data_IF_948803482778
#
_entry.id   IF_948803482778
#
_cell.length_a   1.000
_cell.length_b   1.000
_cell.length_c   1.000
_cell.angle_alpha   90.00
_cell.angle_beta   90.00
_cell.angle_gamma   90.00
#
_symmetry.space_group_name_H-M   'P 1'
#
loop_
_entity.id
_entity.type
_entity.pdbx_description
1 polymer ?
#
# COMPACT_ATOMS: atom_id res chain seq x y z
N UNK A 1 -12.15 -13.67 10.50
CA UNK A 1 -12.00 -12.09 10.59
C UNK A 1 -13.93 -11.60 10.32
N UNK A 2 -13.89 -10.96 11.59
CA UNK A 2 -14.97 -10.56 11.62
C UNK A 2 -15.91 -9.66 10.99
N UNK A 3 -16.14 -10.24 9.58
CA UNK A 3 -16.75 -9.47 8.47
C UNK A 3 -18.16 -8.92 8.55
N UNK A 4 -18.54 -8.72 9.75
CA UNK A 4 -20.11 -8.41 10.10
C UNK A 4 -19.89 -6.25 9.81
N UNK A 5 -21.35 -6.20 9.21
CA UNK A 5 -21.78 -4.72 9.07
C UNK A 5 -21.86 -4.41 10.55
N UNK A 6 -21.19 -3.20 10.84
CA UNK A 6 -21.33 -2.53 12.15
C UNK A 6 -21.62 -1.16 11.90
N UNK A 7 -21.93 -0.80 10.86
CA UNK A 7 -22.67 0.46 10.44
C UNK A 7 -23.92 0.33 9.54
N UNK A 8 -24.65 1.97 9.42
CA UNK A 8 -26.31 1.48 8.79
C UNK A 8 -25.62 1.88 7.40
N UNK A 9 -26.62 1.91 6.56
CA UNK A 9 -27.02 2.16 4.92
C UNK A 9 -26.81 4.24 5.20
N UNK A 10 -27.37 4.26 5.93
CA UNK A 10 -27.60 6.06 5.98
C UNK A 10 -26.77 6.72 6.52
N UNK A 11 -25.41 6.22 7.35
CA UNK A 11 -24.56 6.28 7.94
C UNK A 11 -23.07 6.05 6.63
N UNK A 12 -23.04 5.61 5.73
CA UNK A 12 -22.52 4.95 4.90
C UNK A 12 -22.69 5.77 3.23
N UNK A 13 -23.61 6.19 3.13
CA UNK A 13 -24.21 6.59 2.09
C UNK A 13 -23.78 8.24 2.59
N UNK A 14 -23.96 8.89 3.79
CA UNK A 14 -23.78 10.05 4.37
C UNK A 14 -22.19 10.67 3.89
N UNK A 15 -21.44 9.57 4.44
CA UNK A 15 -19.87 9.46 4.28
C UNK A 15 -19.28 9.49 2.54
N UNK A 16 -19.94 8.61 2.61
CA UNK A 16 -20.05 8.36 1.06
C UNK A 16 -20.40 10.06 -0.18
N UNK A 17 -21.40 10.29 0.33
CA UNK A 17 -21.60 11.87 -0.53
C UNK A 17 -20.71 12.85 -0.34
N UNK A 18 -19.98 13.05 1.12
CA UNK A 18 -18.97 13.86 1.36
C UNK A 18 -17.98 13.52 0.61
N UNK A 19 -17.28 12.47 0.83
CA UNK A 19 -16.15 12.28 -0.06
C UNK A 19 -16.14 12.17 -1.48
N UNK A 20 -17.65 11.82 -2.30
CA UNK A 20 -17.58 12.27 -3.78
C UNK A 20 -17.63 13.37 -4.07
N UNK A 21 -18.15 14.70 -3.65
CA UNK A 21 -18.50 15.76 -3.46
C UNK A 21 -17.00 16.63 -3.75
N UNK A 22 -16.11 16.21 -2.46
CA UNK A 22 -14.69 16.54 -2.78
C UNK A 22 -14.03 15.87 -3.73
N UNK A 23 -14.59 14.97 -4.69
CA UNK A 23 -13.80 14.66 -5.70
C UNK A 23 -13.97 15.37 -6.95
N UNK A 24 -15.64 15.24 -6.96
CA UNK A 24 -16.29 16.04 -7.83
C UNK A 24 -15.77 17.78 -7.97
N UNK A 25 -15.63 18.04 -7.00
CA UNK A 25 -15.07 19.66 -6.78
C UNK A 25 -13.74 19.65 -7.07
N UNK A 26 -12.85 18.85 -7.80
CA UNK A 26 -11.26 18.72 -7.37
C UNK A 26 -10.81 17.86 -9.39
N UNK A 27 -12.09 17.18 -9.30
CA UNK A 27 -11.69 16.01 -10.92
C UNK A 27 -12.53 16.62 -11.97
N UNK A 28 -11.54 16.64 -13.20
CA UNK A 28 -13.18 16.62 -14.26
C UNK A 28 -13.02 15.47 -15.09
N UNK A 29 -14.00 15.39 -15.73
CA UNK A 29 -13.83 14.41 -16.93
C UNK A 29 -13.13 14.04 -18.13
N UNK A 30 -11.88 13.07 -18.17
CA UNK A 30 -11.49 12.91 -19.33
C UNK A 30 -11.79 11.86 -20.64
N UNK A 31 -11.56 12.99 -21.59
CA UNK A 31 -11.71 11.78 -23.43
C UNK A 31 -11.04 10.55 -23.12
N UNK A 32 -9.73 10.67 -22.60
CA UNK A 32 -8.79 9.19 -22.80
C UNK A 32 -8.85 8.99 -21.03
N UNK A 33 -9.48 8.17 -20.24
CA UNK A 33 -9.26 7.87 -18.86
C UNK A 33 -8.14 7.56 -18.77
N UNK A 34 -7.23 7.79 -17.73
CA UNK A 34 -6.05 6.60 -17.08
C UNK A 34 -6.16 5.86 -15.83
N UNK A 35 -5.80 4.99 -15.30
CA UNK A 35 -5.99 4.19 -14.57
C UNK A 35 -4.58 3.18 -14.08
N UNK A 36 -4.11 3.73 -12.82
CA UNK A 36 -3.11 3.41 -12.37
C UNK A 36 -3.36 2.72 -11.31
N UNK A 37 -2.55 0.95 -10.93
CA UNK A 37 -2.72 0.47 -10.00
C UNK A 37 -1.33 0.17 -9.43
N UNK A 38 -1.29 0.42 -7.85
CA UNK A 38 -0.05 0.59 -7.45
C UNK A 38 -0.08 -0.78 -6.81
N UNK A 39 1.49 -1.16 -6.65
CA UNK A 39 1.75 -2.71 -5.71
C UNK A 39 2.61 -2.75 -5.26
N UNK A 40 3.05 -3.93 -4.33
CA UNK A 40 3.95 -3.69 -3.22
C UNK A 40 3.42 -3.94 -2.07
N UNK A 41 4.52 -4.31 -1.08
CA UNK A 41 4.22 -4.88 0.16
C UNK A 41 3.90 -3.68 1.30
N UNK A 42 3.26 -3.87 2.48
CA UNK A 42 3.34 -3.13 3.19
C UNK A 42 4.61 -2.32 3.68
N UNK A 43 4.70 -0.41 3.68
CA UNK A 43 5.92 -0.12 4.22
C UNK A 43 6.90 -0.45 2.47
N UNK A 44 6.64 -0.67 1.49
CA UNK A 44 7.37 -0.72 0.66
C UNK A 44 8.13 0.83 0.14
N UNK A 45 6.88 1.95 0.18
CA UNK A 45 7.23 3.30 -0.40
C UNK A 45 6.46 4.02 -1.50
N UNK A 46 4.90 2.98 -1.84
CA UNK A 46 4.20 3.38 -2.93
C UNK A 46 3.54 4.82 -2.61
N UNK A 47 3.75 5.41 -1.89
CA UNK A 47 3.20 6.83 -1.55
C UNK A 47 4.09 8.03 -2.24
N UNK A 48 5.04 7.55 -2.31
CA UNK A 48 6.41 8.35 -3.12
C UNK A 48 6.39 7.93 -4.74
N UNK A 49 5.97 6.86 -5.08
CA UNK A 49 5.48 6.37 -6.47
C UNK A 49 4.38 7.25 -6.44
N UNK A 50 3.11 7.33 -6.41
CA UNK A 50 2.17 7.82 -6.30
C UNK A 50 2.41 9.02 -6.42
N UNK A 51 3.13 9.96 -5.49
CA UNK A 51 3.25 11.12 -5.48
C UNK A 51 3.94 11.60 -6.66
N UNK A 52 4.82 10.69 -7.64
CA UNK A 52 5.64 10.60 -8.65
C UNK A 52 4.48 11.12 -10.13
N UNK A 53 3.31 9.67 -9.72
CA UNK A 53 2.05 9.67 -10.76
C UNK A 53 1.83 11.13 -10.39
N UNK A 54 1.30 11.88 -9.53
CA UNK A 54 0.08 12.45 -9.16
C UNK A 54 0.54 13.87 -8.76
N UNK A 55 1.83 14.38 -9.49
CA UNK A 55 2.57 15.53 -9.24
C UNK A 55 1.59 16.68 -9.44
N UNK A 56 0.74 16.94 -10.37
CA UNK A 56 -0.02 17.44 -11.20
C UNK A 56 -1.61 17.61 -10.50
N UNK A 57 -1.61 17.01 -9.67
CA UNK A 57 -3.02 16.43 -8.57
C UNK A 57 -4.05 15.96 -9.71
N UNK A 58 -4.12 15.32 -10.84
CA UNK A 58 -5.13 15.30 -12.02
C UNK A 58 -5.87 13.64 -11.38
N UNK A 59 -4.77 12.75 -11.04
CA UNK A 59 -5.58 11.88 -10.71
C UNK A 59 -6.36 11.69 -9.16
N UNK A 60 -7.59 10.71 -9.08
CA UNK A 60 -8.36 10.62 -8.12
C UNK A 60 -7.66 9.88 -7.26
N UNK A 61 -6.63 9.35 -6.16
CA UNK A 61 -6.08 9.02 -5.20
C UNK A 61 -6.88 7.89 -4.61
N UNK A 62 -7.15 6.69 -4.66
CA UNK A 62 -8.02 5.60 -4.14
C UNK A 62 -7.40 4.73 -3.10
N UNK A 63 -7.51 4.86 -1.89
CA UNK A 63 -6.70 3.92 -0.69
C UNK A 63 -8.17 3.60 -0.06
N UNK A 64 -8.39 2.38 0.37
CA UNK A 64 -9.13 2.14 1.47
C UNK A 64 -9.11 2.41 2.62
N UNK A 65 -7.18 2.80 3.02
CA UNK A 65 -7.05 2.88 4.70
C UNK A 65 -7.58 4.57 4.91
N UNK A 66 -7.80 5.40 3.80
CA UNK A 66 -7.72 6.65 4.08
C UNK A 66 -9.61 6.82 4.51
N UNK A 67 -10.12 5.99 3.46
CA UNK A 67 -11.66 6.14 4.06
C UNK A 67 -11.80 5.72 5.49
N UNK A 68 -10.74 4.91 6.13
CA UNK A 68 -11.18 3.99 7.42
C UNK A 68 -11.84 5.48 8.46
N UNK A 69 -10.91 6.37 8.62
CA UNK A 69 -11.64 7.76 9.42
C UNK A 69 -13.16 8.35 9.09
N UNK A 70 -13.88 8.02 8.37
CA UNK A 70 -15.13 8.35 8.18
C UNK A 70 -15.87 7.32 8.45
N UNK A 71 -15.63 6.17 9.37
CA UNK A 71 -15.83 5.20 10.05
C UNK A 71 -17.34 5.78 10.76
N UNK A 72 -18.33 5.57 11.31
CA UNK A 72 -19.08 6.30 12.41
C UNK A 72 -18.38 5.68 13.74
N UNK A 73 -18.27 4.74 14.18
CA UNK A 73 -17.29 4.27 15.55
C UNK A 73 -15.81 4.40 15.23
N UNK A 74 -15.35 4.92 14.34
CA UNK A 74 -13.93 5.09 14.08
C UNK A 74 -13.00 5.32 15.62
N UNK A 75 -13.34 6.19 16.03
CA UNK A 75 -12.77 6.68 17.66
C UNK A 75 -12.75 5.76 18.36
N UNK A 76 -14.35 4.97 18.76
CA UNK A 76 -14.49 4.08 19.18
C UNK A 76 -14.05 2.43 19.13
N UNK A 77 -13.55 2.15 18.21
CA UNK A 77 -13.17 1.02 17.79
C UNK A 77 -11.34 1.12 17.56
N UNK A 78 -10.90 2.46 17.76
CA UNK A 78 -9.59 2.19 17.87
C UNK A 78 -9.22 2.95 19.24
N UNK A 79 -10.04 3.17 20.39
CA UNK A 79 -10.22 3.25 21.79
C UNK A 79 -10.32 2.19 22.41
N UNK A 80 -11.06 0.90 21.90
CA UNK A 80 -11.71 -0.25 22.42
C UNK A 80 -10.14 -1.06 22.02
N UNK A 81 -10.08 -1.60 20.19
CA UNK A 81 -9.46 -2.27 19.73
C UNK A 81 -7.78 -1.82 19.27
N UNK A 82 -7.64 -0.70 19.67
CA UNK A 82 -6.23 0.27 19.55
C UNK A 82 -5.47 -0.68 18.00
N UNK A 83 -4.17 -2.07 17.81
CA UNK A 83 -3.62 -2.00 16.63
C UNK A 83 -4.49 -2.95 16.10
N UNK A 84 -5.17 -3.53 16.57
CA UNK A 84 -6.23 -4.89 15.85
C UNK A 84 -7.89 -3.83 15.25
N UNK A 85 -8.26 -2.09 15.18
CA UNK A 85 -9.15 -1.72 14.94
C UNK A 85 -9.59 -2.35 13.24
N UNK A 86 -8.02 -1.91 12.88
CA UNK A 86 -8.86 -1.52 10.84
C UNK A 86 -9.50 -3.40 11.14
N UNK A 87 -9.59 -4.13 11.54
CA UNK A 87 -9.99 -5.69 11.37
C UNK A 87 -11.60 -5.06 11.40
N UNK A 88 -12.75 -3.92 12.00
CA UNK A 88 -13.32 -3.69 12.44
C UNK A 88 -14.12 -3.03 11.70
N UNK A 89 -13.13 -2.06 10.26
CA UNK A 89 -13.39 -1.12 9.55
C UNK A 89 -13.29 -1.89 8.10
N UNK A 90 -12.63 -3.10 7.98
CA UNK A 90 -12.42 -3.38 6.68
C UNK A 90 -13.15 -3.17 5.85
N UNK A 91 -14.48 -4.15 6.04
CA UNK A 91 -15.48 -4.12 5.40
C UNK A 91 -16.33 -2.41 4.78
N UNK A 92 -16.05 -1.60 5.56
CA UNK A 92 -16.40 -0.10 4.88
C UNK A 92 -15.59 0.22 4.61
N UNK A 93 -13.88 0.07 4.58
CA UNK A 93 -13.21 0.48 4.13
C UNK A 93 -13.27 -0.04 2.27
N UNK A 94 -13.59 -1.44 2.00
CA UNK A 94 -13.91 -1.77 0.84
C UNK A 94 -15.05 -1.50 0.50
N UNK A 95 -16.34 -1.58 0.33
CA UNK A 95 -17.50 -0.78 0.06
C UNK A 95 -17.14 0.75 -0.45
N UNK A 96 -16.43 1.47 0.28
CA UNK A 96 -16.19 2.88 0.23
C UNK A 96 -15.73 2.74 -1.02
N UNK A 97 -14.54 1.92 -1.58
CA UNK A 97 -13.37 1.74 -2.46
C UNK A 97 -14.63 1.47 -3.70
N UNK A 98 -15.16 0.55 -3.60
CA UNK A 98 -16.08 -0.15 -4.61
C UNK A 98 -16.86 0.83 -5.12
N UNK A 99 -17.19 1.74 -4.48
CA UNK A 99 -18.96 3.06 -4.96
C UNK A 99 -17.65 3.91 -5.19
N UNK A 100 -16.78 4.26 -5.60
CA UNK A 100 -15.96 5.45 -5.31
C UNK A 100 -15.35 4.82 -7.25
N UNK A 101 -14.88 3.54 -7.16
CA UNK A 101 -14.23 2.88 -8.12
C UNK A 101 -15.56 3.47 -9.70
N UNK A 102 -16.88 2.73 -9.03
CA UNK A 102 -18.01 2.80 -9.87
C UNK A 102 -18.27 4.41 -10.00
N UNK A 103 -18.17 5.33 -9.62
CA UNK A 103 -18.41 6.86 -9.92
C UNK A 103 -17.59 7.22 -10.52
N UNK A 104 -16.37 7.12 -10.27
CA UNK A 104 -14.93 7.35 -11.15
C UNK A 104 -15.16 6.69 -12.52
N UNK A 105 -15.24 5.49 -12.71
CA UNK A 105 -15.20 5.27 -14.25
C UNK A 105 -16.66 5.55 -14.83
N UNK A 106 -17.55 6.09 -14.13
CA UNK A 106 -18.88 6.54 -14.83
C UNK A 106 -18.53 8.14 -15.74
N UNK A 107 -17.73 8.77 -14.22
CA UNK A 107 -17.19 10.43 -14.48
C UNK A 107 -16.03 10.04 -15.85
N UNK A 108 -15.86 9.29 -15.83
CA UNK A 108 -14.17 9.47 -16.32
C UNK A 108 -13.15 10.00 -16.12
N UNK A 109 -12.86 10.04 -14.79
CA UNK A 109 -11.70 10.58 -14.01
C UNK A 109 -10.41 9.36 -14.35
N UNK A 110 -9.60 10.51 -14.17
CA UNK A 110 -8.03 9.59 -13.73
C UNK A 110 -8.13 8.84 -12.54
N UNK A 111 -7.65 7.68 -12.15
CA UNK A 111 -7.26 7.05 -11.13
C UNK A 111 -6.47 6.67 -10.85
N UNK A 112 -5.76 6.65 -9.53
CA UNK A 112 -4.89 5.98 -8.92
C UNK A 112 -5.51 5.02 -8.09
N UNK A 113 -5.40 3.87 -8.23
CA UNK A 113 -5.88 2.80 -6.92
C UNK A 113 -4.79 2.46 -6.27
N UNK A 114 -4.91 2.47 -4.57
CA UNK A 114 -3.45 1.57 -4.21
C UNK A 114 -3.81 0.09 -3.62
N UNK A 115 -3.29 -0.65 -3.91
CA UNK A 115 -3.28 -1.89 -3.47
C UNK A 115 -1.78 -2.40 -3.00
N UNK A 116 -1.95 -3.55 -2.46
CA UNK A 116 -0.66 -4.71 -1.97
C UNK A 116 -0.60 -5.89 -3.19
N UNK A 117 -1.45 -5.97 -3.78
CA UNK A 117 -1.01 -7.29 -4.86
C UNK A 117 -1.21 -8.78 -3.90
N UNK A 118 -2.14 -8.90 -2.97
CA UNK A 118 -1.82 -10.21 -2.15
C UNK A 118 -2.98 -11.16 -2.74
N UNK A 119 -3.47 -10.83 -3.91
CA UNK A 119 -4.34 -11.64 -4.71
C UNK A 119 -3.91 -11.12 -5.97
N UNK A 120 -3.53 -11.89 -7.08
CA UNK A 120 -3.54 -11.45 -8.44
C UNK A 120 -5.05 -11.37 -9.49
N UNK A 121 -6.11 -11.83 -8.84
CA UNK A 121 -7.66 -12.27 -9.38
C UNK A 121 -7.81 -10.64 -9.62
N UNK A 122 -7.69 -9.93 -8.12
CA UNK A 122 -7.97 -8.32 -7.60
C UNK A 122 -7.57 -7.65 -8.72
N UNK A 123 -6.38 -6.96 -8.55
CA UNK A 123 -5.93 -5.99 -9.86
C UNK A 123 -6.31 -6.75 -10.94
N UNK A 124 -6.60 -7.95 -11.95
CA UNK A 124 -6.96 -8.24 -13.01
C UNK A 124 -8.50 -7.70 -13.03
N UNK A 125 -8.95 -7.87 -12.29
CA UNK A 125 -10.15 -7.45 -11.86
C UNK A 125 -11.16 -6.21 -12.38
N UNK A 126 -10.31 -5.46 -11.31
CA UNK A 126 -10.26 -3.92 -11.60
C UNK A 126 -9.66 -3.64 -13.60
N UNK A 127 -8.78 -3.91 -13.44
CA UNK A 127 -7.83 -3.64 -14.86
C UNK A 127 -9.10 -3.96 -15.90
N UNK A 128 -9.52 -5.36 -15.93
CA UNK A 128 -10.62 -5.59 -16.98
C UNK A 128 -12.19 -4.38 -16.60
N UNK A 129 -12.45 -4.11 -15.56
CA UNK A 129 -13.66 -3.07 -15.38
C UNK A 129 -13.27 -1.72 -15.59
N UNK A 130 -11.81 -1.74 -15.61
CA UNK A 130 -10.87 0.03 -16.21
C UNK A 130 -11.53 0.08 -17.87
N UNK A 131 -10.91 -0.99 -18.39
CA UNK A 131 -10.53 -1.33 -19.61
C UNK A 131 -12.38 -1.38 -20.59
N UNK A 132 -12.72 -2.12 -19.90
CA UNK A 132 -14.41 -1.96 -20.54
C UNK A 132 -14.89 -0.65 -20.60
N UNK A 133 -14.11 0.22 -19.53
CA UNK A 133 -15.07 1.38 -19.37
C UNK A 133 -14.16 2.67 -20.02
N UNK A 134 -13.37 2.11 -21.36
CA UNK A 134 -11.94 3.05 -22.07
C UNK A 134 -11.29 3.43 -21.50
N UNK A 135 -10.85 2.93 -20.56
CA UNK A 135 -9.38 3.06 -19.85
C UNK A 135 -8.24 2.76 -20.24
N UNK A 136 -7.01 3.51 -20.49
CA UNK A 136 -5.51 3.27 -20.73
C UNK A 136 -5.41 2.40 -19.17
N UNK A 137 -4.66 1.51 -18.58
CA UNK A 137 -4.51 0.87 -17.39
C UNK A 137 -3.05 0.43 -17.19
N UNK A 138 -2.82 0.82 -16.59
CA UNK A 138 -0.84 0.43 -16.11
C UNK A 138 -0.71 -0.27 -14.84
N UNK A 139 0.30 -0.78 -14.48
CA UNK A 139 0.58 -1.27 -13.10
C UNK A 139 1.81 -1.02 -13.04
N UNK A 140 1.75 -0.17 -11.34
CA UNK A 140 3.32 0.01 -11.45
C UNK A 140 3.14 -0.65 -9.44
N UNK A 141 4.70 -1.01 -9.60
CA UNK A 141 5.23 -1.99 -8.74
C UNK A 141 6.47 -1.39 -7.53
N UNK A 142 6.25 -1.03 -6.91
CA UNK A 142 7.45 -0.99 -5.72
C UNK A 142 8.22 -1.97 -5.34
N UNK A 143 9.76 -2.41 -6.09
CA UNK A 143 10.11 -3.60 -5.37
C UNK A 143 11.46 -2.70 -4.71
N UNK A 144 11.33 -3.22 -3.37
CA UNK A 144 12.25 -3.32 -2.12
C UNK A 144 12.41 -4.38 -1.39
N UNK A 145 13.87 -4.61 -0.86
CA UNK A 145 13.98 -5.56 0.24
C UNK A 145 13.15 -5.61 1.06
N UNK A 146 12.26 -6.78 1.60
CA UNK A 146 11.33 -7.14 2.87
C UNK A 146 11.88 -6.51 4.04
N UNK A 147 13.17 -6.68 3.97
CA UNK A 147 13.80 -5.88 5.68
C UNK A 147 13.89 -4.32 5.67
N UNK A 148 13.99 -3.75 4.77
CA UNK A 148 13.41 -2.57 4.11
C UNK A 148 12.11 -1.76 4.34
N UNK A 149 11.14 -2.96 3.62
CA UNK A 149 9.66 -2.63 4.25
C UNK A 149 9.45 -2.65 5.52
N UNK A 150 9.77 -4.06 6.10
CA UNK A 150 9.52 -4.14 7.58
C UNK A 150 9.70 -2.71 8.79
N UNK A 151 11.00 -2.61 7.73
CA UNK A 151 11.47 -1.66 9.07
C UNK A 151 10.32 0.04 8.70
N UNK A 152 10.18 -0.14 7.52
CA UNK A 152 9.13 1.37 7.57
C UNK A 152 7.60 0.89 8.03
N UNK A 153 7.32 -0.37 8.22
CA UNK A 153 6.19 -0.21 9.19
C UNK A 153 6.12 -0.15 10.23
N UNK A 154 7.30 -0.11 10.64
CA UNK A 154 7.16 0.20 12.43
C UNK A 154 7.26 1.35 12.37
N UNK A 155 8.81 1.98 11.57
CA UNK A 155 9.13 3.47 11.67
C UNK A 155 7.51 4.54 11.21
N UNK A 156 6.75 3.76 10.68
CA UNK A 156 5.49 5.09 10.38
C UNK A 156 4.48 4.78 11.76
N UNK A 157 4.43 3.70 12.39
CA UNK A 157 4.00 3.36 13.78
C UNK A 157 4.31 4.25 14.44
N UNK A 158 5.53 3.93 14.87
CA UNK A 158 6.05 5.22 15.64
C UNK A 158 5.85 6.49 15.22
N UNK A 159 6.34 7.09 14.08
CA UNK A 159 5.48 8.55 13.96
C UNK A 159 4.52 8.64 13.81
N UNK A 160 3.27 8.34 13.36
CA UNK A 160 2.29 8.42 13.57
C UNK A 160 1.75 8.50 15.29
N UNK A 161 2.43 8.04 16.41
CA UNK A 161 2.34 8.24 17.34
C UNK A 161 2.88 9.83 18.11
N UNK A 162 3.89 9.56 17.45
CA UNK A 162 5.17 10.52 17.52
C UNK A 162 3.83 12.31 17.28
N UNK A 163 2.97 12.15 15.98
CA UNK A 163 2.45 13.08 15.87
C UNK A 163 1.04 13.21 16.17
N UNK A 164 1.13 12.82 17.53
CA UNK A 164 -0.38 12.36 17.89
C UNK A 164 -1.61 11.96 17.49
N UNK A 165 -1.19 11.43 16.26
CA UNK A 165 -1.94 10.57 15.39
C UNK A 165 -2.21 9.11 15.82
N UNK A 166 -3.63 8.47 15.55
CA UNK A 166 -3.89 7.18 15.98
C UNK A 166 -3.06 6.47 15.10
N UNK A 167 -1.99 5.62 15.29
CA UNK A 167 -1.36 4.61 14.58
C UNK A 167 -1.65 3.20 14.39
N UNK A 168 -1.52 2.84 12.99
CA UNK A 168 -1.92 1.81 12.35
C UNK A 168 -0.82 1.25 12.49
N UNK A 169 -1.11 -0.04 13.06
CA UNK A 169 -0.07 -1.25 12.90
C UNK A 169 -0.01 -2.02 12.20
N UNK A 170 1.09 -2.38 11.52
CA UNK A 170 0.56 -3.84 10.15
C UNK A 170 1.46 -4.65 10.79
N UNK A 171 0.61 -5.74 10.67
CA UNK A 171 1.13 -6.96 11.77
C UNK A 171 2.25 -7.68 10.82
N UNK A 172 3.18 -8.17 11.32
CA UNK A 172 4.56 -8.72 10.77
C UNK A 172 3.94 -9.88 9.65
N UNK A 173 3.12 -10.75 10.08
CA UNK A 173 2.21 -11.74 9.46
C UNK A 173 1.77 -11.11 8.04
N UNK A 174 1.01 -10.04 8.21
CA UNK A 174 0.08 -9.33 6.66
C UNK A 174 1.53 -8.74 5.90
N UNK A 175 2.37 -8.43 6.51
CA UNK A 175 3.37 -7.86 5.49
C UNK A 175 4.66 -8.88 4.84
N UNK A 176 4.73 -10.43 5.12
CA UNK A 176 5.21 -11.47 5.00
C UNK A 176 4.55 -12.24 4.12
N UNK A 177 3.12 -12.11 4.77
CA UNK A 177 2.10 -13.28 3.78
C UNK A 177 2.32 -12.26 1.90
N UNK A 178 2.32 -11.29 1.93
CA UNK A 178 2.41 -10.00 0.88
C UNK A 178 3.84 -10.45 0.19
N UNK A 179 5.08 -10.37 0.98
CA UNK A 179 6.52 -10.59 0.55
C UNK A 179 6.82 -11.88 -0.37
N UNK A 180 6.06 -12.93 0.58
CA UNK A 180 5.59 -14.24 0.01
C UNK A 180 5.39 -14.61 -1.23
N UNK A 181 4.08 -14.07 -1.94
CA UNK A 181 2.86 -13.73 -2.55
C UNK A 181 3.28 -13.17 -3.97
N UNK A 182 3.64 -11.99 -3.62
CA UNK A 182 3.62 -11.30 -4.42
C UNK A 182 4.51 -11.23 -5.81
N UNK A 183 5.59 -11.96 -5.55
CA UNK A 183 6.57 -12.35 -6.95
C UNK A 183 5.36 -13.48 -7.92
N UNK A 184 4.70 -14.48 -7.08
CA UNK A 184 3.90 -15.22 -7.85
C UNK A 184 2.77 -14.74 -8.35
N UNK A 185 1.90 -13.68 -8.09
CA UNK A 185 0.74 -13.08 -7.81
C UNK A 185 1.34 -12.10 -9.20
N UNK A 186 2.36 -11.82 -9.66
CA UNK A 186 2.85 -10.43 -10.50
C UNK A 186 3.32 -11.44 -11.94
N UNK A 187 3.52 -12.47 -11.64
CA UNK A 187 3.76 -13.60 -12.46
C UNK A 187 2.18 -14.18 -13.38
N UNK A 188 0.90 -14.15 -12.83
CA UNK A 188 -0.01 -14.36 -13.09
C UNK A 188 -0.54 -13.24 -13.21
N UNK A 189 -0.55 -11.78 -12.74
CA UNK A 189 -1.10 -10.22 -14.19
C UNK A 189 -0.31 -10.62 -15.22
N UNK A 190 1.22 -11.08 -14.97
CA UNK A 190 1.94 -10.59 -16.24
C UNK A 190 1.55 -11.30 -17.53
N UNK A 191 1.19 -12.59 -16.79
CA UNK A 191 0.48 -13.64 -17.68
C UNK A 191 -1.15 -13.62 -18.25
N UNK A 192 -1.58 -12.81 -17.74
CA UNK A 192 -3.15 -12.33 -17.34
C UNK A 192 -2.81 -11.37 -18.61
N UNK A 193 -2.11 -10.37 -19.12
CA UNK A 193 -2.12 -9.40 -20.76
C UNK A 193 -3.19 -8.86 -20.18
N UNK A 194 -3.48 -8.42 -19.18
CA UNK A 194 -4.76 -7.64 -18.74
C UNK A 194 -4.08 -6.38 -18.86
N UNK A 195 -3.33 -5.62 -18.26
CA UNK A 195 -2.56 -4.42 -18.05
C UNK A 195 -1.89 -3.86 -19.75
N UNK A 196 -1.82 -2.70 -20.27
CA UNK A 196 -0.95 -2.03 -21.05
C UNK A 196 0.27 -1.93 -20.95
N UNK A 197 0.78 -1.62 -19.30
CA UNK A 197 1.91 -1.40 -19.41
C UNK A 197 2.07 -2.50 -17.67
N UNK A 198 3.47 -3.04 -17.14
CA UNK A 198 3.33 -3.48 -16.06
C UNK A 198 5.46 -2.61 -15.75
N UNK A 199 5.34 -1.65 -14.81
CA UNK A 199 6.55 -1.30 -14.58
C UNK A 199 6.87 -1.12 -13.27
N UNK A 200 8.19 -1.69 -12.86
CA UNK A 200 9.03 -1.65 -11.29
C UNK A 200 9.47 -0.41 -11.05
N UNK A 201 9.41 -0.06 -9.99
CA UNK A 201 10.36 1.14 -9.73
C UNK A 201 11.34 0.48 -8.00
N UNK A 202 12.43 1.13 -7.83
CA UNK A 202 12.42 0.88 -6.70
C UNK A 202 12.32 2.34 -5.73
N UNK A 203 12.60 2.09 -4.50
CA UNK A 203 12.28 3.36 -3.68
C UNK A 203 12.24 4.46 -3.51
N UNK A 204 13.37 4.85 -4.41
CA UNK A 204 13.79 6.22 -5.64
C UNK A 204 13.09 6.54 -6.14
N UNK A 205 12.38 6.07 -6.48
CA UNK A 205 11.50 5.91 -7.99
C UNK A 205 12.21 5.78 -9.38
N UNK A 206 13.85 4.98 -9.52
CA UNK A 206 14.14 4.55 -10.48
C UNK A 206 13.31 3.77 -11.06
N UNK A 207 13.30 3.53 -12.70
CA UNK A 207 12.56 2.45 -12.81
C UNK A 207 13.92 1.57 -13.16
N UNK A 208 13.24 0.30 -12.90
CA UNK A 208 13.69 -1.42 -12.93
C UNK A 208 13.13 -1.41 -14.25
N UNK A 209 11.78 -2.09 -14.57
CA UNK A 209 11.69 -2.50 -15.74
C UNK A 209 10.09 -1.90 -15.88
N UNK A 210 10.20 -1.57 -17.18
CA UNK A 210 8.96 -1.67 -18.38
C UNK A 210 8.37 -2.68 -19.04
N UNK A 211 7.39 -3.35 -18.90
CA UNK A 211 6.28 -4.66 -19.64
C UNK A 211 6.99 -4.19 -21.39
N UNK A 212 6.34 -3.05 -21.83
CA UNK A 212 6.66 -2.48 -23.69
C UNK A 212 8.24 -2.49 -23.85
N UNK A 213 9.18 -2.12 -23.52
CA UNK A 213 10.34 -2.51 -23.32
C UNK A 213 11.04 -3.79 -23.14
N UNK A 214 10.29 -4.85 -22.56
CA UNK A 214 10.88 -6.08 -21.97
C UNK A 214 10.01 -7.02 -22.18
N UNK A 215 8.94 -7.37 -23.31
CA UNK A 215 8.32 -7.96 -23.44
C UNK A 215 8.31 -9.63 -22.74
N UNK A 216 9.50 -9.86 -22.77
CA UNK A 216 9.45 -11.56 -22.54
C UNK A 216 10.17 -12.21 -21.57
N UNK A 217 10.29 -10.39 -20.54
CA UNK A 217 10.99 -11.14 -19.12
C UNK A 217 10.01 -10.59 -18.14
N UNK A 218 10.01 -11.78 -17.16
CA UNK A 218 8.93 -12.12 -16.51
C UNK A 218 9.39 -10.66 -15.04
N UNK A 219 8.42 -9.46 -15.13
CA UNK A 219 8.71 -9.02 -13.68
C UNK A 219 8.54 -9.34 -12.44
N UNK A 220 8.20 -10.76 -12.50
CA UNK A 220 8.88 -11.09 -11.49
C UNK A 220 9.70 -11.60 -10.84
N UNK A 221 11.33 -11.94 -12.01
CA UNK A 221 12.63 -12.09 -11.90
C UNK A 221 12.76 -10.67 -11.34
N UNK A 222 12.42 -9.71 -12.01
CA UNK A 222 12.90 -8.27 -11.36
C UNK A 222 13.07 -8.03 -9.93
N UNK A 223 11.64 -8.08 -9.89
CA UNK A 223 11.30 -8.24 -7.94
C UNK A 223 12.36 -9.05 -7.46
N UNK A 224 12.31 -10.56 -7.56
CA UNK A 224 13.39 -11.28 -7.00
C UNK A 224 14.44 -10.97 -6.67
N UNK A 225 15.31 -10.12 -8.05
CA UNK A 225 16.29 -9.72 -8.01
C UNK A 225 16.36 -8.62 -6.81
N UNK A 226 15.35 -7.86 -6.63
CA UNK A 226 15.56 -6.53 -5.62
C UNK A 226 15.65 -7.20 -4.38
N UNK A 227 14.60 -8.27 -4.16
CA UNK A 227 14.28 -8.81 -2.50
C UNK A 227 15.60 -9.45 -2.18
N UNK A 228 16.48 -10.27 -3.21
CA UNK A 228 17.58 -11.02 -2.60
C UNK A 228 18.24 -10.28 -3.11
N UNK A 229 18.97 -9.47 -4.11
CA UNK A 229 20.23 -9.21 -4.02
C UNK A 229 21.30 -8.45 -2.94
N UNK A 230 22.79 -8.89 -2.73
CA UNK A 230 23.00 -8.97 -1.60
C UNK A 230 23.32 -7.07 -1.11
N UNK A 231 23.21 -7.01 0.24
CA UNK A 231 23.33 -5.85 0.77
C UNK A 231 24.69 -4.89 0.32
N UNK A 232 24.78 -3.87 -0.23
CA UNK A 232 26.02 -2.87 -0.56
C UNK A 232 26.34 -2.84 1.36
N UNK A 233 27.60 -2.55 1.93
CA UNK A 233 27.88 -2.49 3.14
C UNK A 233 27.44 -0.99 4.12
N UNK A 234 27.18 0.01 2.57
CA UNK A 234 26.94 1.17 2.66
C UNK A 234 25.55 1.30 2.96
N UNK A 235 24.86 0.43 2.72
CA UNK A 235 23.13 0.37 3.25
C UNK A 235 23.07 -0.54 4.64
N UNK A 236 23.86 -1.39 4.31
CA UNK A 236 23.51 -2.06 5.69
C UNK A 236 23.70 -0.84 7.14
N UNK A 237 24.90 -0.01 6.73
CA UNK A 237 25.12 0.80 8.00
C UNK A 237 23.87 1.83 7.57
N UNK A 238 23.15 2.09 6.89
CA UNK A 238 22.36 3.05 7.00
C UNK A 238 21.00 1.96 7.34
N UNK A 239 20.63 0.98 6.95
CA UNK A 239 19.79 0.32 7.66
C UNK A 239 19.50 0.31 9.44
N UNK A 240 21.12 0.07 9.40
CA UNK A 240 21.10 -0.52 10.90
C UNK A 240 20.80 1.39 12.00
N UNK A 241 21.29 2.34 11.05
CA UNK A 241 21.07 3.87 12.09
C UNK A 241 19.76 4.49 11.90
N UNK A 242 18.68 3.44 10.83
CA UNK A 242 17.06 3.78 10.86
C UNK A 242 16.61 2.87 12.07
N UNK A 243 17.10 1.49 12.40
CA UNK A 243 16.95 0.81 13.72
C UNK A 243 16.98 1.80 14.81
N UNK A 244 18.27 2.11 14.80
CA UNK A 244 18.89 2.93 16.53
C UNK A 244 18.14 4.24 16.61
N UNK A 245 17.57 4.71 15.39
CA UNK A 245 16.47 6.01 15.29
C UNK A 245 15.32 5.24 15.74
N UNK A 246 14.35 4.21 15.30
CA UNK A 246 13.85 3.82 15.62
C UNK A 246 13.33 2.89 17.08
N UNK A 247 14.60 2.23 17.87
CA UNK A 247 14.59 2.60 19.03
C UNK A 247 14.49 3.32 20.01
N UNK A 248 15.21 4.37 19.24
CA UNK A 248 15.20 5.84 20.44
C UNK A 248 14.22 6.03 20.48
N UNK A 249 13.36 6.32 19.14
CA UNK A 249 11.60 6.89 19.17
C UNK A 249 10.79 5.92 20.16
N UNK A 250 11.00 4.99 20.66
CA UNK A 250 10.51 3.93 21.35
C UNK A 250 10.97 4.38 22.89
N UNK A 251 11.92 4.55 22.96
CA UNK A 251 12.93 4.36 24.83
C UNK A 251 11.98 6.40 25.37
N UNK A 252 12.09 7.51 23.93
CA UNK A 252 11.54 8.39 24.02
C UNK A 252 9.94 8.53 24.58
N UNK A 253 9.11 7.73 23.57
CA UNK A 253 7.42 7.33 24.07
C UNK A 253 7.25 6.66 25.58
N UNK A 254 8.46 6.09 26.04
CA UNK A 254 8.38 5.60 27.36
C UNK A 254 7.79 4.36 27.31
N UNK A 255 7.96 3.55 25.63
CA UNK A 255 7.51 2.27 25.59
C UNK A 255 7.80 1.24 26.70
N UNK A 256 7.15 0.32 26.70
CA UNK A 256 7.39 -0.63 27.91
C UNK A 256 8.86 -1.89 27.55
N UNK A 257 9.26 -1.82 28.95
CA UNK A 257 10.77 -3.20 28.45
C UNK A 257 10.35 -3.66 27.43
N UNK A 258 9.48 -4.70 27.89
CA UNK A 258 8.97 -5.77 26.98
C UNK A 258 8.90 -5.73 25.38
N UNK A 259 8.37 -4.28 24.98
CA UNK A 259 8.10 -3.95 24.12
C UNK A 259 9.17 -3.70 23.14
N UNK A 260 10.90 -2.91 23.59
CA UNK A 260 11.67 -2.26 23.03
C UNK A 260 12.88 -3.56 23.19
N UNK A 261 12.67 -4.52 23.99
CA UNK A 261 13.22 -5.99 24.03
C UNK A 261 12.71 -6.99 23.14
N UNK A 262 11.73 -7.20 22.66
CA UNK A 262 10.85 -7.51 21.26
C UNK A 262 11.49 -7.22 20.11
N UNK A 263 11.47 -5.84 20.23
CA UNK A 263 12.24 -5.10 18.80
C UNK A 263 13.93 -5.48 18.45
N UNK A 264 14.41 -5.38 19.81
CA UNK A 264 16.09 -5.23 19.76
C UNK A 264 16.09 -6.99 19.22
N UNK A 265 15.54 -7.87 19.75
CA UNK A 265 15.35 -8.95 18.89
C UNK A 265 15.27 -9.51 17.71
N UNK A 266 14.01 -8.86 17.23
CA UNK A 266 13.72 -8.66 15.93
C UNK A 266 14.98 -8.57 14.66
N UNK A 267 15.70 -7.10 15.69
CA UNK A 267 16.72 -6.05 14.76
C UNK A 267 17.82 -7.17 14.57
N UNK A 268 18.06 -8.05 15.37
CA UNK A 268 18.84 -8.64 15.51
C UNK A 268 18.75 -10.31 14.80
N UNK A 269 17.56 -10.72 15.08
CA UNK A 269 17.44 -11.83 13.83
C UNK A 269 17.60 -10.86 12.00
N UNK A 270 17.37 -10.07 11.86
CA UNK A 270 17.37 -9.76 10.98
C UNK A 270 18.89 -9.81 10.20
N UNK A 271 19.43 -8.78 11.16
CA UNK A 271 21.09 -8.46 10.87
C UNK A 271 21.78 -10.07 11.00
N UNK A 272 21.20 -11.40 11.58
CA UNK A 272 21.93 -12.54 11.20
C UNK A 272 22.06 -12.75 10.20
N UNK A 273 21.46 -12.36 9.25
CA UNK A 273 21.22 -12.84 8.14
C UNK A 273 22.11 -12.27 7.12
N UNK A 274 22.53 -10.87 7.26
CA UNK A 274 23.74 -10.46 6.52
C UNK A 274 25.40 -10.76 6.95
N UNK A 275 25.42 -11.20 7.39
CA UNK A 275 26.72 -12.10 8.88
C UNK A 275 27.24 -13.17 7.51
N UNK A 276 26.41 -13.73 6.60
CA UNK A 276 26.56 -14.81 5.76
C UNK A 276 26.40 -14.41 4.85
#
# INVERSE_FOLDING_TARGET
>A
MNNEKNYTDEEFQKAFQQILKFYKSRYTSQKNPKAFLLGGQPGAGKSALENMINIEDKYVSISGDDYRKFHPLYDKLNKIYGKDASKYTQKWSGEMVEHLLKEARKEKWNVILEGTLRKAELPIREAKDFKENGYSVELYVVAVKPEKSYLATLQRYEEMIVRGRIPRMTPKEHHDLVVNDIGNNLEIIYNSKTFDNIKLFDRENNLLYNYIESPDISPKNILEKEFYCEWKIEEIKKFEEKWKTLIMMMENRKASFEEISQLKNEKEQIFKRFLF
#
